data_IF_086515105789
#
_entry.id   IF_086515105789
#
_cell.length_a   1.000
_cell.length_b   1.000
_cell.length_c   1.000
_cell.angle_alpha   90.00
_cell.angle_beta   90.00
_cell.angle_gamma   90.00
#
_symmetry.space_group_name_H-M   'P 1'
#
loop_
_entity.id
_entity.type
_entity.pdbx_description
1 polymer ?
#
# COMPACT_ATOMS: atom_id res chain seq x y z
N UNK A 1 -1.57 3.70 -9.46
CA UNK A 1 -0.29 2.51 -10.07
C UNK A 1 -0.10 3.23 -11.00
N UNK A 2 1.28 2.63 -11.50
CA UNK A 2 1.67 2.55 -12.96
C UNK A 2 0.93 2.21 -14.20
N UNK A 3 0.27 0.97 -13.55
CA UNK A 3 -0.78 0.36 -14.66
C UNK A 3 -1.61 0.71 -15.07
N UNK A 4 -2.26 1.59 -14.58
CA UNK A 4 -3.36 2.20 -15.13
C UNK A 4 -3.18 3.84 -15.83
N UNK A 5 -2.25 3.76 -17.05
CA UNK A 5 -1.54 4.91 -17.95
C UNK A 5 -2.27 6.16 -17.78
N UNK A 6 -3.70 6.16 -18.17
CA UNK A 6 -4.69 7.13 -18.57
C UNK A 6 -4.90 7.89 -17.42
N UNK A 7 -4.60 7.41 -16.05
CA UNK A 7 -5.11 8.31 -14.71
C UNK A 7 -3.52 8.44 -13.71
N UNK A 8 -2.69 7.47 -14.76
CA UNK A 8 -0.97 7.92 -13.67
C UNK A 8 -0.42 9.04 -14.29
N UNK A 9 0.51 9.62 -13.48
CA UNK A 9 1.34 10.48 -13.51
C UNK A 9 2.59 10.49 -12.80
N UNK A 10 3.62 10.35 -13.08
CA UNK A 10 5.03 10.49 -12.43
C UNK A 10 5.88 11.96 -12.24
N UNK A 11 4.76 12.93 -12.32
CA UNK A 11 4.80 14.12 -12.40
C UNK A 11 4.26 14.55 -10.67
N UNK A 12 5.17 14.20 -9.88
CA UNK A 12 4.74 14.22 -8.30
C UNK A 12 5.83 14.61 -7.42
N UNK A 13 5.99 15.22 -6.45
CA UNK A 13 7.13 15.10 -5.87
C UNK A 13 7.81 13.94 -5.14
N UNK A 14 8.88 13.62 -5.43
CA UNK A 14 10.12 12.64 -5.34
C UNK A 14 10.54 13.05 -4.44
N UNK A 15 11.02 11.72 -3.40
CA UNK A 15 12.13 11.83 -2.20
C UNK A 15 12.76 10.65 -2.43
N UNK A 16 13.78 10.70 -3.25
CA UNK A 16 15.08 10.10 -3.26
C UNK A 16 15.34 10.14 -2.02
N UNK A 17 15.97 8.62 -2.17
CA UNK A 17 16.94 8.01 -1.00
C UNK A 17 18.69 8.94 -1.12
N UNK A 18 18.11 9.84 -0.28
CA UNK A 18 19.34 11.19 0.72
C UNK A 18 19.79 10.79 2.06
N UNK A 19 20.68 10.30 2.05
CA UNK A 19 21.25 9.76 3.68
C UNK A 19 21.31 11.56 4.26
N UNK A 20 22.20 12.31 3.96
CA UNK A 20 22.23 13.37 4.41
C UNK A 20 21.33 14.41 4.16
N UNK A 21 20.44 14.38 2.86
CA UNK A 21 19.23 15.33 3.46
C UNK A 21 18.48 15.08 4.28
N UNK A 22 18.04 13.86 4.54
CA UNK A 22 17.58 13.54 6.06
C UNK A 22 18.05 13.49 7.01
N UNK A 23 19.35 13.77 7.59
CA UNK A 23 19.71 13.86 8.97
C UNK A 23 19.82 15.41 9.00
N UNK A 24 19.81 16.46 7.73
CA UNK A 24 19.42 17.76 7.68
C UNK A 24 18.37 18.34 8.43
N UNK A 25 16.86 17.35 7.52
CA UNK A 25 15.38 17.96 7.64
C UNK A 25 15.75 17.36 9.62
N UNK A 26 16.66 16.36 10.25
CA UNK A 26 16.06 15.43 11.38
C UNK A 26 16.42 16.79 12.14
N UNK A 27 17.73 17.52 11.63
CA UNK A 27 18.50 18.36 12.66
C UNK A 27 17.61 19.69 12.54
N UNK A 28 17.22 20.29 11.91
CA UNK A 28 16.18 21.12 11.27
C UNK A 28 15.17 21.15 12.00
N UNK A 29 14.45 20.32 12.52
CA UNK A 29 13.41 20.39 13.21
C UNK A 29 13.62 20.07 14.87
N UNK A 30 14.82 19.68 15.31
CA UNK A 30 15.04 19.42 16.64
C UNK A 30 14.94 18.10 17.01
N UNK A 31 15.00 17.04 15.76
CA UNK A 31 15.28 15.53 16.65
C UNK A 31 16.68 15.23 16.14
N UNK A 32 17.39 16.11 17.49
CA UNK A 32 18.89 15.52 17.29
C UNK A 32 19.67 14.15 17.83
N UNK A 33 20.76 13.91 17.01
CA UNK A 33 21.09 12.85 18.05
C UNK A 33 22.30 12.73 18.93
N UNK A 34 20.98 11.93 19.93
CA UNK A 34 21.57 12.08 21.48
C UNK A 34 23.33 11.74 21.12
N UNK A 35 23.98 11.38 22.43
CA UNK A 35 25.51 11.06 22.49
C UNK A 35 25.61 9.71 22.30
N UNK A 36 25.00 8.96 22.44
CA UNK A 36 25.03 7.87 21.72
C UNK A 36 24.79 7.33 20.24
N UNK A 37 24.37 8.47 19.51
CA UNK A 37 24.30 8.47 18.14
C UNK A 37 22.89 8.46 17.73
N UNK A 38 22.03 8.01 18.75
CA UNK A 38 20.11 7.42 18.50
C UNK A 38 19.40 8.84 18.49
N UNK A 39 18.60 9.25 17.53
CA UNK A 39 17.78 10.17 17.70
C UNK A 39 16.34 9.99 18.89
N UNK A 40 15.87 9.08 18.29
CA UNK A 40 14.75 8.69 19.18
C UNK A 40 14.80 6.86 18.25
N UNK A 41 13.56 6.45 19.13
CA UNK A 41 13.35 5.16 19.27
C UNK A 41 11.71 4.72 18.62
N UNK A 42 11.51 3.42 18.03
CA UNK A 42 10.04 3.99 17.14
C UNK A 42 9.84 2.25 16.94
N UNK A 43 8.43 1.71 16.50
CA UNK A 43 7.97 0.81 16.40
C UNK A 43 7.50 0.52 14.42
N UNK A 44 7.87 -1.07 14.11
CA UNK A 44 6.78 -1.46 12.70
C UNK A 44 6.41 -2.35 13.20
N UNK A 45 5.06 -2.58 12.88
CA UNK A 45 4.38 -3.93 13.20
C UNK A 45 4.42 -4.78 11.81
N UNK A 46 3.88 -5.62 11.32
CA UNK A 46 4.31 -6.36 9.94
C UNK A 46 4.09 -8.03 10.00
N UNK A 47 2.95 -8.40 9.24
CA UNK A 47 2.77 -9.69 9.15
C UNK A 47 4.21 -10.51 8.45
N UNK A 48 4.45 -11.77 8.76
CA UNK A 48 5.55 -12.53 8.16
C UNK A 48 5.91 -12.71 6.63
N UNK A 49 4.47 -11.92 5.88
CA UNK A 49 5.04 -11.64 4.40
C UNK A 49 5.61 -10.58 3.96
N UNK A 50 5.88 -9.67 4.99
CA UNK A 50 6.67 -8.36 5.20
C UNK A 50 8.07 -8.10 5.63
N UNK A 51 8.77 -9.10 6.22
CA UNK A 51 9.90 -9.49 6.79
C UNK A 51 11.25 -8.88 6.16
N UNK A 52 11.44 -8.98 4.64
CA UNK A 52 12.33 -8.54 4.17
C UNK A 52 12.40 -7.17 3.89
N UNK A 53 11.23 -6.23 3.78
CA UNK A 53 10.54 -4.79 3.44
C UNK A 53 10.68 -4.07 4.96
N UNK A 54 10.72 -5.32 6.19
CA UNK A 54 10.89 -4.33 7.38
C UNK A 54 12.41 -4.14 8.01
N UNK A 55 12.99 -5.01 7.81
CA UNK A 55 14.52 -5.37 8.08
C UNK A 55 15.31 -4.50 7.18
N UNK A 56 14.94 -3.62 5.75
CA UNK A 56 15.05 -2.61 4.87
C UNK A 56 15.06 -1.84 5.25
N UNK A 57 13.78 -1.02 5.79
CA UNK A 57 13.38 -0.06 6.58
C UNK A 57 14.08 -0.10 7.73
N UNK A 58 14.46 -0.60 8.64
CA UNK A 58 15.57 -0.69 9.75
C UNK A 58 16.77 -0.70 9.60
N UNK A 59 17.08 -1.01 8.65
CA UNK A 59 18.72 -0.26 8.47
C UNK A 59 18.93 0.66 8.15
N UNK A 60 17.91 1.58 6.96
CA UNK A 60 17.84 2.75 6.76
C UNK A 60 17.65 3.81 7.59
N UNK A 61 16.41 3.60 8.11
CA UNK A 61 16.06 4.72 8.98
C UNK A 61 17.16 4.26 10.62
N UNK A 62 17.93 3.52 10.60
CA UNK A 62 19.33 3.10 11.18
C UNK A 62 20.25 3.87 10.96
N UNK A 63 20.64 4.31 9.90
CA UNK A 63 21.49 5.05 9.36
C UNK A 63 21.28 7.05 9.63
N UNK A 64 19.52 7.18 10.01
CA UNK A 64 19.80 8.73 10.11
C UNK A 64 19.38 8.74 11.63
N UNK A 65 19.95 7.40 12.33
CA UNK A 65 19.80 7.42 14.12
C UNK A 65 18.50 6.88 14.62
N UNK A 66 17.53 6.51 13.91
CA UNK A 66 16.25 6.08 14.34
C UNK A 66 16.44 4.68 14.59
N UNK A 67 16.25 4.10 15.63
CA UNK A 67 16.07 3.15 15.89
C UNK A 67 14.76 1.92 16.00
N UNK A 68 14.60 1.51 14.58
CA UNK A 68 13.48 0.75 14.81
C UNK A 68 12.89 -1.13 15.72
N UNK A 69 11.99 -1.05 15.92
CA UNK A 69 12.30 -2.23 17.08
C UNK A 69 10.94 -2.82 16.05
N UNK A 70 11.49 -4.15 15.25
CA UNK A 70 10.24 -4.86 14.45
C UNK A 70 9.35 -5.73 15.26
N UNK A 71 8.38 -5.83 14.91
CA UNK A 71 7.00 -6.56 15.73
C UNK A 71 6.59 -7.33 14.98
N UNK A 72 6.80 -8.29 14.61
CA UNK A 72 6.39 -9.14 13.70
C UNK A 72 4.93 -9.80 14.41
N UNK A 73 4.06 -10.18 13.50
CA UNK A 73 2.33 -10.28 14.46
C UNK A 73 1.89 -11.45 12.80
N UNK A 74 0.88 -12.31 13.61
CA UNK A 74 0.22 -12.90 12.31
C UNK A 74 -0.93 -12.08 11.99
N UNK A 75 -1.68 -12.58 10.71
CA UNK A 75 -2.26 -11.68 10.09
C UNK A 75 -3.48 -11.14 10.77
N UNK A 76 -4.43 -11.95 11.28
CA UNK A 76 -5.34 -10.99 12.53
C UNK A 76 -4.93 -10.15 13.20
N UNK A 77 -4.30 -10.48 14.33
CA UNK A 77 -3.16 -9.40 15.16
C UNK A 77 -2.85 -7.99 14.64
N UNK A 78 -2.06 -8.15 13.17
CA UNK A 78 -1.65 -7.14 12.69
C UNK A 78 -2.88 -6.21 11.66
N UNK A 79 -4.00 -6.91 11.07
CA UNK A 79 -5.03 -6.43 10.68
C UNK A 79 -5.83 -5.50 11.68
N UNK A 80 -5.90 -6.19 12.89
CA UNK A 80 -6.44 -5.87 14.43
C UNK A 80 -6.00 -4.61 14.54
N UNK A 81 -4.60 -4.32 14.93
CA UNK A 81 -3.56 -3.28 15.16
C UNK A 81 -3.93 -2.16 14.24
N UNK A 82 -3.13 -2.19 13.00
CA UNK A 82 -3.39 -1.50 12.06
C UNK A 82 -5.09 -0.84 12.09
N UNK A 83 -6.05 -1.52 11.79
CA UNK A 83 -7.31 -0.91 11.51
C UNK A 83 -8.48 -0.78 12.77
N UNK A 84 -7.91 -1.65 13.80
CA UNK A 84 -8.93 -1.47 14.26
C UNK A 84 -8.98 -0.78 15.68
N UNK A 85 -7.31 -1.30 16.39
CA UNK A 85 -7.48 -0.81 18.03
C UNK A 85 -6.14 0.93 17.22
N UNK A 86 -5.78 0.79 16.10
CA UNK A 86 -4.78 2.14 15.54
C UNK A 86 -3.30 2.02 16.91
N UNK A 87 -3.00 1.36 16.90
CA UNK A 87 -2.03 1.01 18.27
C UNK A 87 -0.97 0.92 17.32
N UNK A 88 -0.26 1.84 17.01
CA UNK A 88 1.20 1.55 15.91
C UNK A 88 1.98 3.24 15.87
N UNK A 89 3.44 2.62 15.60
CA UNK A 89 4.00 4.08 15.33
C UNK A 89 4.17 3.86 13.93
N UNK A 90 4.52 3.05 12.87
CA UNK A 90 4.76 2.77 11.99
C UNK A 90 4.26 0.88 11.85
N UNK A 91 3.27 0.97 10.31
CA UNK A 91 2.71 -0.43 10.25
C UNK A 91 3.31 -0.87 8.73
N UNK A 92 3.90 -2.05 8.22
CA UNK A 92 4.28 -2.34 6.89
C UNK A 92 2.60 -3.32 6.34
N UNK A 93 2.02 -2.57 5.24
CA UNK A 93 0.97 -2.88 4.85
C UNK A 93 0.90 -2.77 2.35
N UNK A 94 0.19 -3.96 1.97
CA UNK A 94 0.16 -3.29 1.17
C UNK A 94 -1.35 -3.49 0.83
N UNK A 95 -1.79 -2.66 -0.75
CA UNK A 95 -2.84 -2.85 -0.92
C UNK A 95 -3.06 -3.25 -2.66
N UNK A 96 -4.34 -4.32 -2.53
CA UNK A 96 -4.58 -4.87 -4.31
C UNK A 96 -5.85 -3.40 -4.58
N UNK A 97 -5.64 -3.55 -5.84
CA UNK A 97 -6.56 -2.16 -6.78
C UNK A 97 -7.15 -3.23 -8.04
N UNK A 98 -8.20 -2.73 -8.59
CA UNK A 98 -8.36 -3.54 -9.69
C UNK A 98 -8.20 -2.22 -11.31
N UNK A 99 -8.71 -2.55 -11.92
CA UNK A 99 -8.37 -1.70 -12.89
C UNK A 99 -8.84 0.05 -13.12
N UNK A 100 -9.93 0.06 -11.86
CA UNK A 100 -10.56 1.46 -11.86
C UNK A 100 -9.63 1.91 -10.65
N UNK A 101 -9.20 2.84 -10.46
CA UNK A 101 -8.40 3.87 -9.31
C UNK A 101 -9.30 3.88 -8.30
N UNK A 102 -10.80 4.11 -8.80
CA UNK A 102 -11.81 4.62 -7.08
C UNK A 102 -11.88 3.20 -6.56
N UNK A 103 -12.12 2.08 -7.28
CA UNK A 103 -12.49 1.22 -6.01
C UNK A 103 -11.21 0.23 -5.66
N UNK A 104 -10.10 1.05 -5.65
CA UNK A 104 -8.81 0.69 -4.48
C UNK A 104 -8.57 1.52 -4.07
N UNK A 105 -8.00 2.78 -4.18
CA UNK A 105 -7.46 3.64 -3.59
C UNK A 105 -8.35 4.88 -2.99
N UNK A 106 -9.36 5.02 -3.19
CA UNK A 106 -10.33 5.96 -2.51
C UNK A 106 -10.13 5.25 -1.16
N UNK A 107 -10.51 4.15 -0.88
CA UNK A 107 -10.14 3.45 0.71
C UNK A 107 -9.46 3.59 1.69
N UNK A 108 -8.47 3.68 0.84
CA UNK A 108 -7.23 4.17 1.90
C UNK A 108 -7.11 5.75 2.25
N UNK A 109 -7.54 6.30 1.84
CA UNK A 109 -7.64 7.99 1.82
C UNK A 109 -8.18 8.82 2.17
N UNK A 110 -10.05 8.34 2.02
CA UNK A 110 -10.99 9.29 2.46
C UNK A 110 -11.29 9.10 3.79
N UNK A 111 -11.62 10.48 4.21
CA UNK A 111 -11.88 10.79 5.52
C UNK A 111 -12.75 9.65 6.30
N UNK A 112 -13.75 9.50 5.75
CA UNK A 112 -15.17 8.76 5.72
C UNK A 112 -14.79 7.34 5.55
N UNK A 113 -13.54 6.78 5.54
CA UNK A 113 -13.09 5.20 5.11
C UNK A 113 -12.41 4.69 6.75
N UNK A 114 -11.71 5.91 7.56
CA UNK A 114 -11.29 6.31 8.84
C UNK A 114 -11.81 5.53 9.87
N UNK A 115 -12.80 4.18 9.80
CA UNK A 115 -13.34 3.68 10.73
C UNK A 115 -12.52 2.12 10.90
N UNK A 116 -13.66 1.23 11.96
CA UNK A 116 -12.92 0.41 12.69
C UNK A 116 -13.10 -1.03 11.61
N UNK A 117 -12.88 -1.35 10.73
CA UNK A 117 -12.65 -2.13 9.76
C UNK A 117 -11.37 -2.68 9.03
N UNK A 118 -11.11 -3.86 8.86
CA UNK A 118 -10.14 -4.58 7.72
C UNK A 118 -9.68 -3.63 6.61
N UNK A 119 -8.55 -3.31 5.91
CA UNK A 119 -8.03 -2.49 4.91
C UNK A 119 -8.76 -1.46 4.58
N UNK A 120 -9.30 -0.76 5.58
CA UNK A 120 -9.77 0.83 4.93
C UNK A 120 -8.30 1.94 5.32
N UNK A 121 -9.31 3.00 5.66
CA UNK A 121 -8.12 4.00 6.04
C UNK A 121 -7.16 3.98 7.38
N UNK A 122 -6.39 3.27 7.12
CA UNK A 122 -5.17 2.77 8.17
C UNK A 122 -4.71 4.17 9.33
N UNK A 123 -4.02 5.35 8.31
CA UNK A 123 -3.23 6.43 8.69
C UNK A 123 -3.74 7.30 9.25
N UNK A 124 -5.21 7.02 9.14
CA UNK A 124 -5.89 8.22 9.74
C UNK A 124 -6.07 9.37 9.28
N UNK A 125 -5.59 9.54 8.12
CA UNK A 125 -5.10 10.69 7.15
C UNK A 125 -7.00 11.36 6.72
N UNK A 126 -6.74 12.94 6.55
CA UNK A 126 -7.97 12.96 6.49
C UNK A 126 -7.81 14.71 5.78
N UNK A 127 -8.34 14.70 4.60
CA UNK A 127 -7.81 16.00 3.87
C UNK A 127 -9.58 16.54 3.03
N UNK A 128 -9.95 17.08 3.42
CA UNK A 128 -11.57 17.61 2.15
C UNK A 128 -11.19 18.13 0.81
N UNK A 129 -10.05 18.80 0.39
CA UNK A 129 -9.11 18.40 -0.86
C UNK A 129 -9.22 17.20 -1.25
N UNK A 130 -8.72 15.80 -0.77
CA UNK A 130 -8.80 14.92 -1.22
C UNK A 130 -9.72 13.96 -1.45
N UNK A 131 -10.66 14.27 -0.05
CA UNK A 131 -12.04 13.93 -0.44
C UNK A 131 -13.01 14.30 -1.53
N UNK A 132 -12.67 15.79 -2.13
CA UNK A 132 -13.09 16.44 -2.73
C UNK A 132 -12.76 15.95 -4.53
N UNK A 133 -11.79 15.67 -4.71
CA UNK A 133 -11.74 14.97 -5.61
C UNK A 133 -11.67 13.67 -6.48
N UNK A 134 -11.09 12.55 -5.13
CA UNK A 134 -12.66 11.32 -5.27
C UNK A 134 -13.91 11.88 -6.04
N UNK A 135 -14.62 12.35 -4.96
CA UNK A 135 -15.64 12.27 -5.47
C UNK A 135 -15.82 13.19 -6.52
N UNK A 136 -15.26 13.96 -7.60
CA UNK A 136 -14.99 14.69 -8.36
C UNK A 136 -14.75 13.76 -9.37
N UNK A 137 -13.37 13.08 -9.13
CA UNK A 137 -13.59 11.69 -10.06
C UNK A 137 -14.32 10.91 -10.55
N UNK A 138 -15.48 10.49 -9.57
CA UNK A 138 -16.50 9.64 -9.45
C UNK A 138 -17.64 9.81 -10.26
N UNK A 139 -17.33 11.59 -10.38
CA UNK A 139 -18.95 11.94 -11.01
C UNK A 139 -18.48 12.73 -12.34
N UNK A 140 -16.90 12.40 -12.71
CA UNK A 140 -16.40 12.63 -14.62
C UNK A 140 -16.49 12.00 -14.96
N UNK A 141 -17.34 11.54 -15.97
CA UNK A 141 -17.75 10.64 -17.23
C UNK A 141 -16.60 10.63 -18.37
N UNK A 142 -15.85 11.71 -18.44
CA UNK A 142 -14.87 11.77 -19.63
C UNK A 142 -13.64 11.49 -18.72
N UNK A 143 -13.04 10.12 -19.64
CA UNK A 143 -12.09 9.78 -19.13
C UNK A 143 -10.93 10.50 -19.08
N UNK A 144 -10.77 11.29 -19.91
CA UNK A 144 -9.23 12.19 -20.02
C UNK A 144 -9.59 13.47 -18.63
N UNK A 145 -10.80 13.78 -18.58
CA UNK A 145 -10.67 15.07 -17.55
C UNK A 145 -10.62 14.18 -16.35
N UNK A 146 -11.41 12.65 -15.78
CA UNK A 146 -11.18 12.20 -14.84
C UNK A 146 -9.81 11.49 -14.25
N UNK A 147 -9.02 11.35 -15.76
CA UNK A 147 -7.54 11.05 -15.58
C UNK A 147 -6.33 12.30 -15.07
N UNK A 148 -7.09 13.52 -14.97
CA UNK A 148 -6.67 15.02 -14.97
C UNK A 148 -6.58 15.13 -13.55
N UNK A 149 -7.85 14.96 -12.50
CA UNK A 149 -8.18 14.87 -11.17
C UNK A 149 -7.37 13.85 -10.82
N UNK A 150 -7.27 12.59 -10.97
CA UNK A 150 -6.26 11.62 -10.29
C UNK A 150 -4.40 11.91 -10.43
N UNK A 151 -4.42 12.86 -11.53
CA UNK A 151 -3.06 13.21 -11.34
C UNK A 151 -2.70 14.64 -10.73
N UNK A 152 -3.91 15.38 -10.20
CA UNK A 152 -4.37 16.22 -9.23
C UNK A 152 -4.13 15.34 -7.90
N UNK A 153 -4.98 14.55 -7.71
CA UNK A 153 -4.82 13.48 -6.53
C UNK A 153 -3.94 13.08 -6.20
N UNK A 154 -3.12 12.26 -6.94
CA UNK A 154 -1.65 11.95 -6.61
C UNK A 154 -0.31 12.89 -6.44
N UNK A 155 -0.51 14.10 -6.75
CA UNK A 155 0.55 15.05 -6.57
C UNK A 155 0.18 15.19 -5.01
N UNK A 156 -1.05 15.72 -4.80
CA UNK A 156 -1.15 16.10 -3.42
C UNK A 156 -0.67 15.07 -2.56
N UNK A 157 -1.49 14.05 -2.51
CA UNK A 157 -0.47 12.67 -1.59
C UNK A 157 0.39 12.81 -1.33
N UNK A 158 1.48 12.97 -3.02
CA UNK A 158 2.89 13.05 -3.02
C UNK A 158 3.36 14.22 -1.82
N UNK A 159 2.71 15.01 -1.98
CA UNK A 159 3.11 16.43 -0.98
C UNK A 159 2.30 16.09 0.65
N UNK A 160 1.57 15.45 1.01
CA UNK A 160 1.12 15.47 2.43
C UNK A 160 1.52 13.88 2.83
N UNK A 161 2.45 13.13 2.03
CA UNK A 161 3.28 11.59 2.87
C UNK A 161 1.68 10.85 3.51
N UNK A 162 0.66 10.49 3.37
CA UNK A 162 -0.19 9.95 4.28
C UNK A 162 0.67 8.21 4.51
N UNK A 163 0.96 8.03 3.42
CA UNK A 163 1.64 6.42 3.27
C UNK A 163 2.81 6.57 2.23
N UNK A 164 3.78 6.01 2.89
CA UNK A 164 5.26 6.13 1.90
C UNK A 164 4.78 4.72 1.31
N UNK A 165 4.72 4.59 -0.78
CA UNK A 165 4.26 4.02 -1.42
C UNK A 165 5.79 2.92 -1.57
N UNK A 166 6.04 1.87 -1.19
CA UNK A 166 7.91 1.15 -1.57
C UNK A 166 7.89 0.67 -2.67
N UNK A 167 6.83 0.10 -3.28
CA UNK A 167 7.14 -0.53 -4.56
C UNK A 167 5.30 -1.32 -4.94
N UNK A 168 5.52 -1.62 -6.49
CA UNK A 168 4.21 -2.37 -7.05
C UNK A 168 4.91 -3.29 -7.48
N UNK A 169 3.77 -4.55 -6.69
CA UNK A 169 4.36 -5.91 -7.07
C UNK A 169 3.42 -6.60 -8.06
N UNK A 170 4.04 -7.89 -8.28
CA UNK A 170 3.17 -8.92 -9.62
C UNK A 170 2.55 -9.97 -8.58
N UNK A 171 1.42 -10.38 -7.93
CA UNK A 171 1.18 -11.44 -7.46
C UNK A 171 0.75 -12.35 -8.65
N UNK A 172 1.90 -13.81 -8.94
CA UNK A 172 1.67 -14.77 -9.36
C UNK A 172 1.24 -15.87 -8.61
N UNK A 173 0.39 -16.65 -9.93
CA UNK A 173 -0.46 -17.70 -9.32
C UNK A 173 0.83 -18.84 -9.70
N UNK A 174 0.93 -19.87 -9.23
CA UNK A 174 2.15 -20.92 -9.72
C UNK A 174 0.95 -22.26 -9.23
N UNK A 175 0.42 -22.72 -10.63
CA UNK A 175 -0.30 -24.08 -11.03
C UNK A 175 0.25 -25.17 -11.71
N UNK A 176 0.32 -26.17 -11.38
CA UNK A 176 0.55 -27.10 -11.98
C UNK A 176 0.21 -27.59 -13.65
N UNK A 177 0.40 -26.39 -14.77
CA UNK A 177 -0.57 -26.47 -15.71
C UNK A 177 -0.32 -28.28 -16.60
N UNK A 178 0.22 -29.12 -16.40
CA UNK A 178 -0.11 -30.14 -16.83
C UNK A 178 -0.94 -31.33 -16.23
N UNK A 179 -1.98 -30.50 -15.20
CA UNK A 179 -2.68 -31.63 -14.63
C UNK A 179 -4.40 -30.35 -14.76
N UNK A 180 -4.23 -29.48 -14.85
CA UNK A 180 -4.72 -27.80 -13.97
C UNK A 180 -5.14 -27.49 -15.55
N UNK A 181 -6.51 -26.74 -16.08
CA UNK A 181 -6.47 -26.09 -17.50
C UNK A 181 -7.09 -24.99 -17.10
N UNK A 182 -7.99 -24.08 -17.39
CA UNK A 182 -8.85 -22.87 -17.70
C UNK A 182 -8.53 -21.65 -16.50
N UNK A 183 -7.48 -21.83 -15.94
CA UNK A 183 -6.35 -20.45 -15.85
C UNK A 183 -6.78 -19.81 -16.93
N UNK A 184 -7.76 -18.84 -17.18
CA UNK A 184 -7.73 -17.65 -17.73
C UNK A 184 -6.45 -16.58 -17.95
N UNK A 185 -6.36 -15.98 -19.08
CA UNK A 185 -5.47 -15.19 -19.43
C UNK A 185 -5.70 -13.75 -18.25
N UNK A 186 -6.79 -13.66 -17.51
CA UNK A 186 -7.07 -12.66 -16.38
C UNK A 186 -5.94 -12.81 -15.48
N UNK A 187 -4.53 -12.63 -15.74
CA UNK A 187 -3.99 -11.36 -14.70
C UNK A 187 -4.52 -10.10 -14.58
N UNK A 188 -4.89 -9.76 -13.35
CA UNK A 188 -5.67 -8.81 -13.07
C UNK A 188 -6.93 -8.41 -12.91
N UNK A 189 -7.86 -9.19 -13.99
CA UNK A 189 -9.06 -8.64 -13.94
C UNK A 189 -10.12 -9.56 -12.77
N UNK A 190 -9.88 -10.35 -11.92
CA UNK A 190 -10.50 -10.82 -11.31
C UNK A 190 -9.46 -11.70 -10.04
N UNK A 191 -9.08 -11.17 -9.31
CA UNK A 191 -8.47 -11.32 -8.11
C UNK A 191 -8.91 -13.37 -7.13
N UNK A 192 -10.22 -13.22 -7.29
CA UNK A 192 -11.33 -13.80 -6.38
C UNK A 192 -12.07 -15.07 -7.33
N UNK A 193 -12.18 -14.63 -8.93
CA UNK A 193 -12.39 -15.77 -9.68
C UNK A 193 -11.58 -17.00 -9.64
N UNK A 194 -10.64 -16.97 -9.26
CA UNK A 194 -9.62 -18.00 -9.39
C UNK A 194 -9.79 -19.72 -9.49
N UNK A 195 -10.82 -20.03 -8.89
CA UNK A 195 -11.60 -21.30 -9.13
C UNK A 195 -12.70 -21.28 -10.35
N UNK A 196 -13.59 -20.99 -10.69
CA UNK A 196 -14.30 -20.85 -11.35
C UNK A 196 -14.31 -21.72 -13.16
N UNK A 197 -13.13 -21.33 -13.07
CA UNK A 197 -12.84 -21.55 -14.63
C UNK A 197 -11.50 -22.64 -14.53
N UNK A 198 -11.45 -23.47 -13.27
CA UNK A 198 -10.09 -24.45 -12.95
C UNK A 198 -10.76 -25.82 -13.40
N UNK A 199 -10.20 -26.21 -14.17
CA UNK A 199 -10.50 -27.95 -13.55
C UNK A 199 -9.20 -28.75 -13.63
N UNK A 200 -9.34 -30.31 -13.22
CA UNK A 200 -8.57 -31.12 -13.23
C UNK A 200 -9.13 -32.31 -14.68
N UNK A 201 -7.61 -32.37 -15.35
CA UNK A 201 -7.60 -32.99 -16.30
C UNK A 201 -7.15 -34.92 -16.36
N UNK A 202 -6.93 -35.02 -14.98
CA UNK A 202 -7.12 -36.60 -14.59
C UNK A 202 -7.72 -36.68 -13.60
N UNK A 203 -8.83 -36.37 -13.16
CA UNK A 203 -10.61 -36.72 -12.14
C UNK A 203 -11.09 -37.41 -13.25
N UNK A 204 -11.66 -38.65 -13.00
CA UNK A 204 -12.82 -39.45 -13.37
C UNK A 204 -13.87 -38.76 -12.38
N UNK A 205 -15.08 -37.98 -13.28
CA UNK A 205 -16.47 -38.02 -12.61
C UNK A 205 -17.00 -39.65 -12.21
N UNK A 206 -17.23 -40.14 -11.31
CA UNK A 206 -17.36 -41.06 -10.38
C UNK A 206 -17.99 -40.84 -9.45
N UNK A 207 -19.30 -39.94 -10.01
CA UNK A 207 -20.71 -40.11 -9.21
C UNK A 207 -21.75 -40.71 -9.06
N UNK A 208 -21.47 -41.69 -7.82
CA UNK A 208 -22.53 -42.53 -7.47
C UNK A 208 -23.52 -42.02 -7.31
#
# INVERSE_FOLDING_TARGET
TRFISWAYTSKVQQYPHNVARANALLDETGVRRGSNGVRFRTSLIYDAGFARQAELIKAQLGEVGIVVDLRLMDMNSWVRRLYIDKDFDMGYTNFTHPADPDVGWKRIYVCSNYVKAPFTNGSGYCNAEVDKLFDDAVAELDQKKRGDIYKKLQRKLASDVPVIPIGDGIGPWIYRNSEFRGFGNSGSKEQFAFGEKVWWTKGSSSRR
#
